data_IF_287549289996
#
_entry.id   IF_287549289996
#
_cell.length_a   1.000
_cell.length_b   1.000
_cell.length_c   1.000
_cell.angle_alpha   90.00
_cell.angle_beta   90.00
_cell.angle_gamma   90.00
#
_symmetry.space_group_name_H-M   'P 1'
#
loop_
_entity.id
_entity.type
_entity.pdbx_description
1 polymer ?
#
# COMPACT_ATOMS: atom_id res chain seq x y z
N UNK A 1 -3.87 12.72 -7.35
CA UNK A 1 -2.68 12.29 -9.04
C UNK A 1 -3.30 11.04 -9.24
N UNK A 2 -3.29 10.95 -11.10
CA UNK A 2 -3.22 9.37 -11.01
C UNK A 2 -2.41 9.35 -12.65
N UNK A 3 -1.19 8.31 -12.94
CA UNK A 3 0.14 7.97 -14.09
C UNK A 3 0.93 9.18 -13.02
N UNK A 4 0.57 9.72 -11.96
CA UNK A 4 1.60 11.33 -11.33
C UNK A 4 1.00 12.33 -12.15
N UNK A 5 0.51 12.55 -12.91
CA UNK A 5 -0.35 13.87 -13.07
C UNK A 5 -1.55 14.21 -12.25
N UNK A 6 -2.02 15.84 -12.19
CA UNK A 6 -2.81 16.31 -11.14
C UNK A 6 -4.00 15.48 -11.72
N UNK A 7 -4.95 15.61 -11.42
CA UNK A 7 -6.38 14.87 -11.31
C UNK A 7 -7.59 15.09 -10.44
N UNK A 8 -8.61 14.55 -10.75
CA UNK A 8 -9.73 15.05 -9.27
C UNK A 8 -9.16 14.72 -8.32
N UNK A 9 -9.53 15.35 -7.40
CA UNK A 9 -9.11 16.12 -6.26
C UNK A 9 -9.33 15.12 -5.10
N UNK A 10 -9.09 15.02 -4.29
CA UNK A 10 -9.03 13.95 -2.58
C UNK A 10 -9.07 14.53 -1.87
N UNK A 11 -8.92 14.15 -0.19
CA UNK A 11 -8.50 14.33 0.27
C UNK A 11 -7.06 13.65 1.28
N UNK A 12 -6.23 14.25 1.85
CA UNK A 12 -4.80 13.80 2.78
C UNK A 12 -5.59 12.71 3.34
N UNK A 13 -6.70 12.42 4.32
CA UNK A 13 -7.39 11.77 4.82
C UNK A 13 -7.80 10.23 3.95
N UNK A 14 -8.86 10.59 2.90
CA UNK A 14 -8.86 9.39 2.18
C UNK A 14 -7.66 8.86 1.48
N UNK A 15 -6.50 9.62 1.01
CA UNK A 15 -5.48 9.12 0.70
C UNK A 15 -4.66 7.81 1.63
N UNK A 16 -4.53 8.80 3.15
CA UNK A 16 -4.14 7.95 4.30
C UNK A 16 -5.14 6.30 4.35
N UNK A 17 -6.78 6.43 4.21
CA UNK A 17 -7.54 5.22 4.35
C UNK A 17 -7.23 4.12 3.18
N UNK A 18 -6.45 4.00 2.06
CA UNK A 18 -6.00 3.85 0.73
C UNK A 18 -5.01 2.84 1.35
N UNK A 19 -3.82 3.28 2.28
CA UNK A 19 -2.60 2.44 2.36
C UNK A 19 -3.32 1.69 4.26
N UNK A 20 -4.48 2.38 4.89
CA UNK A 20 -5.13 1.33 5.90
C UNK A 20 -6.19 0.50 4.93
N UNK A 21 -6.68 0.36 4.34
CA UNK A 21 -6.85 -0.78 3.62
C UNK A 21 -6.27 -1.64 3.25
N UNK A 22 -5.33 -1.38 2.42
CA UNK A 22 -3.85 -2.67 1.82
C UNK A 22 -3.30 -3.34 3.51
N UNK A 23 -3.20 -2.36 4.59
CA UNK A 23 -3.00 -3.27 5.51
C UNK A 23 -4.49 -4.10 6.00
N UNK A 24 -5.36 -3.58 6.07
CA UNK A 24 -7.01 -4.78 6.30
C UNK A 24 -7.05 -5.74 5.59
N UNK A 25 -6.54 -5.78 4.50
CA UNK A 25 -6.40 -6.84 3.40
C UNK A 25 -5.22 -8.07 4.31
N UNK A 26 -4.30 -7.31 4.12
CA UNK A 26 -2.79 -8.22 4.57
C UNK A 26 -3.22 -8.67 6.27
N UNK A 27 -4.11 -8.24 6.86
CA UNK A 27 -4.23 -8.57 8.19
C UNK A 27 -5.46 -9.76 8.61
N UNK A 28 -6.44 -9.76 7.11
CA UNK A 28 -7.43 -10.86 6.81
C UNK A 28 -6.96 -11.88 6.32
N UNK A 29 -6.13 -12.14 5.53
CA UNK A 29 -4.80 -12.69 4.89
C UNK A 29 -3.62 -13.57 6.14
N UNK A 30 -3.70 -12.80 6.88
CA UNK A 30 -2.44 -13.41 7.82
C UNK A 30 -3.35 -13.92 9.09
N UNK A 31 -4.38 -13.53 9.33
CA UNK A 31 -5.57 -14.42 9.95
C UNK A 31 -6.38 -15.62 9.39
N UNK A 32 -6.22 -15.67 8.40
CA UNK A 32 -6.72 -16.32 7.34
C UNK A 32 -5.78 -17.78 7.46
N UNK A 33 -4.13 -17.50 7.11
CA UNK A 33 -3.00 -18.80 7.53
C UNK A 33 -3.00 -18.76 8.69
N UNK A 34 -3.17 -17.75 9.63
CA UNK A 34 -2.64 -18.34 11.11
C UNK A 34 -3.78 -19.42 11.50
N UNK A 35 -5.00 -18.95 10.99
CA UNK A 35 -6.29 -20.17 11.02
C UNK A 35 -5.92 -21.68 10.50
N UNK A 36 -5.12 -22.00 9.66
CA UNK A 36 -5.06 -22.58 9.21
C UNK A 36 -3.57 -23.82 9.53
N UNK A 37 -2.85 -23.08 9.90
CA UNK A 37 -1.96 -23.84 10.61
C UNK A 37 -1.63 -25.04 11.69
N UNK A 38 -1.46 -25.89 11.42
CA UNK A 38 -1.71 -27.51 12.13
C UNK A 38 0.08 -27.90 12.90
N UNK A 39 -0.30 -28.72 13.71
CA UNK A 39 0.54 -29.10 14.33
C UNK A 39 1.33 -30.26 13.29
N UNK A 40 2.85 -30.70 13.20
CA UNK A 40 3.00 -31.81 11.75
C UNK A 40 2.50 -33.25 12.76
N UNK A 41 2.21 -33.54 14.01
CA UNK A 41 1.89 -33.91 15.26
C UNK A 41 3.46 -35.35 14.94
N UNK A 42 2.92 -36.54 15.75
CA UNK A 42 3.40 -37.72 15.72
C UNK A 42 3.71 -38.68 15.20
N UNK A 43 4.35 -38.32 13.76
CA UNK A 43 4.53 -39.46 12.29
C UNK A 43 5.41 -40.23 12.38
N UNK A 44 6.71 -40.23 13.14
CA UNK A 44 7.76 -40.70 12.50
C UNK A 44 8.69 -40.62 11.65
N UNK A 45 9.76 -41.13 11.21
CA UNK A 45 10.52 -41.33 10.20
C UNK A 45 10.05 -40.84 8.64
N UNK A 46 9.17 -41.70 8.47
CA UNK A 46 8.77 -41.42 6.88
C UNK A 46 7.01 -41.23 6.74
N UNK A 47 6.30 -40.92 8.01
CA UNK A 47 4.73 -40.11 8.21
C UNK A 47 4.14 -41.42 8.29
N UNK A 48 4.81 -42.72 8.48
CA UNK A 48 4.02 -43.85 8.75
C UNK A 48 3.35 -44.41 10.05
N UNK A 49 3.87 -43.89 10.91
CA UNK A 49 3.65 -44.53 12.41
C UNK A 49 3.65 -45.68 12.81
N UNK A 50 4.48 -46.57 11.90
CA UNK A 50 4.69 -47.83 11.91
C UNK A 50 5.05 -48.55 13.26
N UNK A 51 5.90 -47.67 14.18
CA UNK A 51 6.81 -47.79 15.53
C UNK A 51 5.40 -47.81 16.41
N UNK A 52 4.16 -46.71 16.28
CA UNK A 52 3.29 -46.96 17.33
C UNK A 52 2.34 -47.91 16.87
N UNK A 53 2.45 -48.24 15.68
CA UNK A 53 1.28 -49.67 15.33
C UNK A 53 1.75 -50.77 15.60
N UNK A 54 3.30 -51.23 15.58
CA UNK A 54 3.74 -52.24 16.46
C UNK A 54 4.15 -51.81 18.00
N UNK A 55 3.39 -50.73 18.65
CA UNK A 55 3.51 -50.51 19.82
C UNK A 55 2.36 -50.89 20.93
N UNK A 56 1.42 -50.60 19.62
CA UNK A 56 -0.08 -50.92 20.52
C UNK A 56 -0.63 -51.76 19.89
N UNK A 57 0.00 -53.06 19.48
CA UNK A 57 -0.24 -54.49 18.57
C UNK A 57 -1.37 -54.61 17.63
N UNK A 58 -1.00 -53.55 16.92
CA UNK A 58 -2.15 -52.75 15.63
C UNK A 58 -3.86 -52.22 15.79
N UNK A 59 -3.50 -51.71 16.91
CA UNK A 59 -4.66 -51.06 17.47
C UNK A 59 -4.66 -49.33 17.01
N UNK A 60 -5.66 -49.17 15.63
CA UNK A 60 -5.60 -48.08 15.08
C UNK A 60 -6.18 -46.89 15.51
N UNK A 61 -7.38 -47.68 16.45
CA UNK A 61 -7.71 -46.50 17.50
C UNK A 61 -7.24 -45.61 18.34
N UNK A 62 -6.36 -46.74 18.83
CA UNK A 62 -5.88 -46.04 20.50
C UNK A 62 -4.48 -44.95 19.04
N UNK A 63 -4.03 -45.11 18.28
CA UNK A 63 -2.94 -44.60 17.20
C UNK A 63 -3.53 -43.05 16.27
N UNK A 64 -4.88 -43.30 16.37
CA UNK A 64 -5.60 -41.97 15.83
C UNK A 64 -6.18 -40.52 16.86
N UNK A 65 -5.65 -41.00 18.67
CA UNK A 65 -5.74 -40.44 19.59
C UNK A 65 -4.96 -39.74 19.53
N UNK A 66 -3.57 -40.26 18.75
CA UNK A 66 -1.99 -39.81 19.54
C UNK A 66 -2.20 -38.01 19.34
N UNK A 67 -2.12 -37.86 17.94
CA UNK A 67 -2.28 -36.73 17.32
C UNK A 67 -3.28 -35.24 17.60
N UNK A 68 -4.23 -35.37 17.78
CA UNK A 68 -5.08 -34.91 18.84
C UNK A 68 -5.30 -34.22 20.16
N UNK A 69 -4.50 -36.02 21.51
CA UNK A 69 -3.81 -35.39 22.26
C UNK A 69 -2.15 -34.48 22.14
N UNK A 70 -1.52 -34.33 21.10
CA UNK A 70 -0.14 -33.88 21.23
C UNK A 70 -1.25 -32.06 20.65
N UNK A 71 -1.95 -32.26 19.59
CA UNK A 71 -2.17 -30.88 19.33
C UNK A 71 -3.29 -29.70 20.44
N UNK A 72 -4.14 -30.78 21.04
CA UNK A 72 -4.14 -30.16 22.65
C UNK A 72 -3.63 -29.52 23.57
N UNK A 73 -2.21 -30.24 24.14
CA UNK A 73 -1.63 -30.08 24.88
C UNK A 73 -0.45 -28.84 24.19
N UNK A 74 -0.21 -28.94 22.37
CA UNK A 74 0.96 -27.80 22.19
C UNK A 74 -0.10 -26.21 21.95
N UNK A 75 -1.61 -26.18 22.05
CA UNK A 75 -2.24 -25.38 21.57
C UNK A 75 -3.04 -25.13 20.18
N UNK A 76 -2.52 -26.41 19.69
CA UNK A 76 -3.18 -26.12 18.19
C UNK A 76 -4.49 -27.02 17.96
N UNK A 77 -5.64 -26.83 17.01
CA UNK A 77 -6.53 -27.49 16.87
C UNK A 77 -6.40 -29.03 16.46
N UNK A 78 -5.52 -28.85 15.76
CA UNK A 78 -4.85 -30.87 15.19
C UNK A 78 -4.08 -30.73 14.02
N UNK A 79 -3.60 -31.61 13.85
CA UNK A 79 -2.01 -32.07 13.42
C UNK A 79 -2.77 -32.48 11.67
N UNK A 80 -1.80 -32.08 10.76
CA UNK A 80 -1.65 -32.57 9.47
C UNK A 80 -1.91 -34.10 9.45
N UNK A 81 -2.98 -34.01 8.89
CA UNK A 81 -3.69 -35.50 8.81
C UNK A 81 -2.70 -36.63 7.86
N UNK A 82 -1.53 -35.71 7.26
CA UNK A 82 -0.42 -36.99 6.35
C UNK A 82 0.73 -35.77 5.91
N UNK A 83 1.88 -36.52 6.39
CA UNK A 83 3.06 -36.18 5.97
C UNK A 83 4.18 -37.01 6.00
N UNK A 84 5.01 -36.78 5.61
CA UNK A 84 6.32 -37.72 5.25
C UNK A 84 7.13 -37.18 6.61
N UNK A 85 8.67 -37.34 6.74
CA UNK A 85 9.35 -36.79 7.88
C UNK A 85 8.91 -35.70 8.88
N UNK A 86 9.12 -34.82 7.48
CA UNK A 86 8.37 -33.06 8.06
C UNK A 86 7.03 -32.72 7.42
N UNK A 87 6.33 -31.86 7.86
CA UNK A 87 5.36 -31.07 7.10
C UNK A 87 5.70 -30.37 6.00
N UNK A 88 4.51 -30.97 5.20
CA UNK A 88 4.67 -29.80 3.45
C UNK A 88 5.59 -28.59 3.87
N UNK A 89 6.69 -28.46 3.13
CA UNK A 89 7.06 -26.91 3.13
C UNK A 89 6.22 -25.83 2.25
N UNK A 90 5.10 -26.20 1.65
CA UNK A 90 4.25 -25.81 1.04
C UNK A 90 3.65 -24.74 1.90
N UNK A 91 3.69 -24.97 3.65
CA UNK A 91 3.30 -24.46 4.98
C UNK A 91 4.30 -23.40 4.68
N UNK A 92 5.48 -23.05 4.87
CA UNK A 92 6.65 -21.79 4.45
C UNK A 92 6.30 -20.81 3.61
N UNK A 93 5.87 -21.51 2.49
CA UNK A 93 5.61 -20.64 1.21
C UNK A 93 4.37 -19.80 1.82
N UNK A 94 3.61 -20.57 2.07
CA UNK A 94 2.18 -19.69 2.76
C UNK A 94 2.35 -18.43 3.91
N UNK A 95 3.60 -18.55 4.59
CA UNK A 95 3.82 -18.01 5.72
C UNK A 95 4.50 -16.79 5.28
N UNK A 96 5.39 -17.08 4.17
CA UNK A 96 6.34 -16.17 3.65
C UNK A 96 5.28 -15.18 2.96
N UNK A 97 4.09 -16.09 1.75
CA UNK A 97 3.51 -14.88 0.94
C UNK A 97 2.38 -13.95 2.04
N UNK A 98 1.81 -14.05 3.24
CA UNK A 98 1.32 -13.10 3.83
C UNK A 98 2.83 -12.05 4.29
N UNK A 99 4.20 -12.15 4.64
CA UNK A 99 4.84 -10.73 4.99
C UNK A 99 4.73 -10.83 3.83
N UNK A 100 4.91 -10.96 2.24
CA UNK A 100 5.29 -10.29 1.43
C UNK A 100 3.93 -9.73 0.96
N UNK A 101 2.94 -10.19 1.19
CA UNK A 101 1.99 -8.81 1.10
C UNK A 101 1.60 -7.95 2.11
N UNK A 102 2.48 -7.86 3.02
CA UNK A 102 2.52 -6.58 4.42
C UNK A 102 3.67 -5.67 3.84
N UNK A 103 4.97 -6.37 3.02
CA UNK A 103 5.94 -5.98 2.45
C UNK A 103 5.41 -4.80 1.21
N UNK A 104 4.31 -5.43 0.71
CA UNK A 104 4.02 -4.73 -0.68
C UNK A 104 3.55 -3.31 -0.26
N UNK A 105 2.12 -3.87 1.19
CA UNK A 105 1.68 -2.40 1.70
C UNK A 105 2.31 -1.85 1.98
N UNK A 106 3.53 -1.95 3.07
CA UNK A 106 4.25 -0.73 3.16
C UNK A 106 4.82 -0.33 2.24
N UNK A 107 5.56 -0.43 1.59
CA UNK A 107 6.12 -0.10 0.37
C UNK A 107 5.56 0.67 -1.00
N UNK A 108 4.08 0.60 -0.71
CA UNK A 108 3.05 1.25 -1.60
C UNK A 108 2.87 2.62 -0.66
N UNK A 109 2.96 2.88 0.53
CA UNK A 109 2.35 3.37 1.64
C UNK A 109 4.04 4.10 1.66
N UNK A 110 4.97 4.10 1.71
CA UNK A 110 6.40 4.34 2.02
C UNK A 110 6.71 4.92 0.71
N UNK A 111 6.47 4.82 -0.45
CA UNK A 111 6.67 5.62 -2.30
C UNK A 111 5.93 6.70 -2.04
N UNK A 112 4.59 6.82 -1.52
CA UNK A 112 3.78 7.46 -1.53
C UNK A 112 4.01 8.73 -0.83
N UNK A 113 4.22 8.37 0.41
CA UNK A 113 4.83 9.63 1.68
C UNK A 113 6.35 9.91 0.56
N UNK A 114 6.78 9.49 -0.08
CA UNK A 114 8.41 9.68 -0.58
C UNK A 114 8.11 11.14 -1.56
N UNK A 115 7.17 10.71 -2.49
CA UNK A 115 6.27 11.49 -3.26
C UNK A 115 6.31 12.61 -3.25
N UNK A 116 5.13 12.36 -1.48
CA UNK A 116 4.41 13.86 -1.02
C UNK A 116 5.30 14.42 -0.79
N UNK A 117 6.41 14.18 -0.08
CA UNK A 117 7.41 14.76 0.72
C UNK A 117 8.41 15.40 -0.51
N UNK A 118 8.37 14.75 -1.58
CA UNK A 118 9.19 15.60 -2.42
C UNK A 118 8.33 17.04 -2.93
N UNK A 119 7.26 16.86 -2.67
CA UNK A 119 6.17 18.04 -3.43
C UNK A 119 5.90 19.13 -2.14
N UNK A 120 6.64 18.62 -1.18
CA UNK A 120 6.14 19.07 -0.17
C UNK A 120 4.88 19.23 0.90
N UNK A 121 4.33 18.50 0.83
CA UNK A 121 3.51 18.74 1.22
C UNK A 121 2.72 17.55 2.26
N UNK A 122 3.61 16.29 2.30
CA UNK A 122 4.18 15.68 3.69
C UNK A 122 5.00 15.75 4.01
N UNK A 123 5.51 15.31 4.94
CA UNK A 123 6.70 14.96 5.56
C UNK A 123 6.64 13.79 6.68
N UNK A 124 7.57 12.47 6.72
CA UNK A 124 7.60 11.66 7.62
C UNK A 124 8.02 12.64 8.94
N UNK A 125 7.86 11.92 10.30
CA UNK A 125 8.56 13.10 11.42
C UNK A 125 10.15 13.13 11.73
N UNK A 126 10.76 14.52 12.00
CA UNK A 126 12.20 14.68 11.86
C UNK A 126 12.10 14.79 13.21
N UNK A 127 13.25 14.58 14.10
CA UNK A 127 13.49 14.70 15.77
C UNK A 127 14.59 15.50 15.65
N UNK A 128 14.62 16.42 16.87
CA UNK A 128 14.98 17.61 17.17
C UNK A 128 16.58 17.63 16.71
N UNK A 129 16.80 16.37 17.25
CA UNK A 129 18.50 15.89 16.92
C UNK A 129 19.23 15.36 15.83
N UNK A 130 17.93 15.07 14.81
CA UNK A 130 18.00 14.28 13.73
C UNK A 130 19.43 15.39 12.49
N UNK A 131 19.88 14.78 11.96
CA UNK A 131 20.91 15.29 11.36
C UNK A 131 20.21 14.94 9.23
N UNK A 132 19.81 15.61 8.91
CA UNK A 132 19.05 15.52 7.46
C UNK A 132 20.43 15.21 6.24
N UNK A 133 21.35 16.00 6.53
CA UNK A 133 22.03 16.40 5.72
C UNK A 133 23.35 17.05 6.30
N UNK A 134 25.02 16.55 6.34
CA UNK A 134 25.82 17.27 6.73
C UNK A 134 26.27 18.65 6.09
N UNK A 135 25.48 18.60 4.77
CA UNK A 135 26.00 19.67 3.67
C UNK A 135 24.92 21.03 3.70
N UNK A 136 24.10 20.58 3.55
CA UNK A 136 22.42 21.15 3.53
C UNK A 136 21.50 21.04 5.18
N UNK A 137 22.04 21.81 5.91
CA UNK A 137 20.74 21.73 7.37
C UNK A 137 19.24 21.71 6.91
N UNK A 138 18.78 22.14 6.16
CA UNK A 138 17.40 22.43 5.58
C UNK A 138 16.95 20.97 5.16
N UNK A 139 17.83 20.10 4.51
CA UNK A 139 16.82 19.37 3.91
C UNK A 139 16.83 17.98 4.81
N UNK A 140 15.35 17.39 4.74
CA UNK A 140 14.93 16.16 5.33
C UNK A 140 14.43 15.35 4.30
N UNK A 141 15.34 14.07 4.55
CA UNK A 141 15.22 12.95 3.45
C UNK A 141 13.93 12.03 4.35
N UNK A 142 13.29 11.66 3.54
CA UNK A 142 12.03 10.53 3.91
C UNK A 142 13.35 9.12 4.70
N UNK A 143 13.88 9.30 5.35
CA UNK A 143 14.67 8.08 5.82
C UNK A 143 14.43 6.54 6.10
N UNK A 144 13.02 6.81 6.63
CA UNK A 144 12.09 5.89 7.47
C UNK A 144 11.16 5.38 6.18
N UNK A 145 10.84 5.80 5.33
CA UNK A 145 10.29 5.33 4.34
C UNK A 145 11.27 4.50 3.55
N UNK A 146 12.55 5.22 3.22
CA UNK A 146 13.09 4.67 2.21
C UNK A 146 13.69 3.43 2.96
N UNK A 147 14.07 3.10 4.28
CA UNK A 147 14.38 2.27 4.92
C UNK A 147 13.54 1.16 4.69
N UNK A 148 12.19 1.34 4.97
CA UNK A 148 10.78 0.79 4.94
C UNK A 148 10.77 -0.21 3.15
N UNK A 149 11.16 0.45 2.52
CA UNK A 149 10.71 0.11 1.09
C UNK A 149 12.06 -0.65 1.25
N UNK A 150 12.65 -0.14 1.39
CA UNK A 150 14.52 -1.02 1.33
C UNK A 150 14.20 -2.68 1.54
N UNK A 151 13.95 -2.47 3.05
CA UNK A 151 13.83 -3.70 3.42
C UNK A 151 12.43 -4.49 3.47
N UNK A 152 11.50 -3.83 2.61
CA UNK A 152 10.35 -4.50 1.91
C UNK A 152 10.83 -5.47 0.64
N UNK A 153 11.60 -4.61 -0.25
CA UNK A 153 12.46 -5.86 -1.13
C UNK A 153 12.77 -7.05 -0.81
N UNK A 154 13.47 -6.88 0.27
CA UNK A 154 14.37 -8.11 0.63
C UNK A 154 13.18 -9.23 1.22
N UNK A 155 12.06 -9.25 1.89
CA UNK A 155 10.87 -9.34 1.98
C UNK A 155 10.18 -10.04 0.61
N UNK A 156 9.96 -8.95 -0.42
CA UNK A 156 9.29 -9.56 -1.67
C UNK A 156 10.29 -10.65 -2.58
N UNK A 157 11.36 -10.48 -2.14
CA UNK A 157 12.28 -11.22 -2.80
C UNK A 157 12.63 -12.38 -2.39
N UNK A 158 12.56 -12.45 -1.01
CA UNK A 158 12.64 -13.71 -0.41
C UNK A 158 11.37 -14.98 -0.93
N UNK A 159 9.85 -14.82 -1.16
CA UNK A 159 9.03 -15.68 -1.63
C UNK A 159 9.81 -16.93 -2.48
N UNK A 160 10.49 -16.68 -3.13
CA UNK A 160 11.17 -17.65 -3.69
C UNK A 160 11.52 -18.76 -2.66
N UNK A 161 12.36 -18.16 -2.13
CA UNK A 161 13.13 -19.49 -0.90
C UNK A 161 11.96 -20.35 -0.85
N UNK A 162 10.60 -20.16 0.45
CA UNK A 162 10.40 -21.36 0.50
C UNK A 162 9.49 -21.88 -0.85
N UNK A 163 9.51 -21.17 -1.88
CA UNK A 163 8.40 -21.60 -3.20
C UNK A 163 9.11 -22.70 -3.64
N UNK A 164 10.77 -22.41 -4.11
CA UNK A 164 11.56 -23.29 -4.87
C UNK A 164 12.00 -24.32 -3.58
N UNK A 165 12.20 -24.28 -2.63
CA UNK A 165 12.60 -25.16 -1.44
C UNK A 165 11.43 -26.48 -1.42
N UNK A 166 10.08 -25.48 -1.30
CA UNK A 166 9.11 -26.94 -1.43
C UNK A 166 8.72 -27.56 -2.50
N UNK A 167 9.09 -27.19 -3.70
CA UNK A 167 9.30 -27.58 -4.97
C UNK A 167 10.40 -28.77 -5.70
N UNK A 168 11.52 -29.01 -4.69
CA UNK A 168 12.42 -29.33 -5.02
C UNK A 168 12.39 -30.59 -3.93
N UNK A 169 11.46 -30.53 -2.94
CA UNK A 169 11.17 -31.51 -1.98
C UNK A 169 11.21 -33.00 -2.55
N UNK A 170 12.15 -34.34 -2.12
CA UNK A 170 11.77 -35.35 -2.63
C UNK A 170 11.79 -36.64 -1.73
N UNK A 171 10.54 -37.08 -2.00
CA UNK A 171 9.98 -38.39 -1.50
C UNK A 171 9.42 -37.81 -0.06
N UNK A 172 9.95 -38.81 0.95
CA UNK A 172 9.72 -38.72 2.39
C UNK A 172 10.39 -36.97 3.38
N UNK A 173 11.61 -37.27 2.48
CA UNK A 173 12.90 -35.85 3.28
C UNK A 173 13.91 -35.81 2.17
N UNK A 174 14.19 -34.52 2.33
CA UNK A 174 15.13 -33.93 1.70
C UNK A 174 15.81 -33.09 2.73
N UNK A 175 17.37 -33.37 2.96
CA UNK A 175 18.02 -31.98 4.08
C UNK A 175 18.08 -30.53 3.47
N UNK A 176 18.27 -30.34 2.03
CA UNK A 176 18.09 -29.12 1.67
C UNK A 176 17.34 -27.86 2.17
N UNK A 177 16.11 -28.13 2.85
CA UNK A 177 15.21 -27.54 3.22
C UNK A 177 15.77 -26.71 4.44
N UNK A 178 16.63 -27.24 5.07
CA UNK A 178 17.09 -27.38 6.85
C UNK A 178 17.58 -25.64 6.67
N UNK A 179 18.88 -25.66 6.02
CA UNK A 179 19.39 -24.39 6.64
C UNK A 179 19.04 -23.30 5.72
N UNK A 180 18.33 -23.44 4.48
CA UNK A 180 17.45 -22.64 3.68
C UNK A 180 16.63 -22.04 4.92
N UNK A 181 15.58 -22.86 4.99
CA UNK A 181 14.61 -22.09 6.11
C UNK A 181 14.72 -21.76 7.34
N UNK A 182 15.60 -21.78 7.65
CA UNK A 182 16.22 -20.97 9.00
C UNK A 182 16.73 -19.56 8.34
N UNK A 183 17.40 -19.41 7.26
CA UNK A 183 17.33 -17.75 7.28
C UNK A 183 15.96 -17.25 6.49
N UNK A 184 15.37 -17.75 5.87
CA UNK A 184 14.77 -17.43 5.34
C UNK A 184 13.36 -16.45 5.99
N UNK A 185 12.51 -18.00 6.84
CA UNK A 185 11.34 -17.57 7.20
C UNK A 185 11.81 -16.88 8.56
N UNK A 186 12.89 -17.04 9.87
CA UNK A 186 13.22 -15.96 10.79
C UNK A 186 13.64 -14.78 10.15
N UNK A 187 14.49 -14.62 9.05
CA UNK A 187 14.91 -12.71 8.65
C UNK A 187 13.36 -12.32 7.72
N UNK A 188 12.92 -12.95 7.46
CA UNK A 188 11.08 -12.67 6.91
C UNK A 188 10.26 -12.02 7.95
N UNK A 189 10.43 -12.56 9.51
CA UNK A 189 9.68 -11.70 10.19
C UNK A 189 10.75 -10.95 11.04
N UNK A 190 11.43 -10.80 11.17
CA UNK A 190 11.74 -9.66 11.85
C UNK A 190 12.32 -8.47 11.02
N UNK A 191 12.58 -8.99 9.47
CA UNK A 191 12.14 -7.49 8.57
C UNK A 191 10.79 -6.99 8.25
N UNK A 192 10.08 -7.93 8.62
CA UNK A 192 8.54 -7.34 8.62
C UNK A 192 8.21 -6.57 10.39
N UNK A 193 8.77 -7.02 10.55
CA UNK A 193 8.34 -6.55 12.59
C UNK A 193 9.36 -4.99 12.17
N UNK A 194 10.66 -4.99 11.46
CA UNK A 194 11.17 -3.93 11.67
C UNK A 194 10.61 -2.76 10.46
N UNK A 195 9.62 -3.42 9.29
CA UNK A 195 8.94 -2.50 8.67
C UNK A 195 7.82 -1.84 9.07
N UNK A 196 6.69 -2.63 9.72
CA UNK A 196 5.90 -2.41 10.70
C UNK A 196 5.95 -1.21 12.12
N UNK A 197 7.43 -1.64 12.37
CA UNK A 197 7.77 -0.37 13.59
C UNK A 197 8.06 0.85 13.03
N UNK A 198 8.82 1.09 11.79
CA UNK A 198 8.73 2.37 10.73
C UNK A 198 7.70 2.80 10.24
N UNK A 199 7.29 1.62 9.92
CA UNK A 199 4.93 2.27 9.42
C UNK A 199 4.57 2.94 10.67
N UNK A 200 5.02 2.54 12.01
CA UNK A 200 3.91 2.91 13.42
C UNK A 200 4.29 4.46 13.34
N UNK A 201 5.94 4.40 13.80
CA UNK A 201 6.99 5.99 13.41
C UNK A 201 6.89 6.67 12.92
N UNK A 202 6.26 6.41 11.46
CA UNK A 202 5.76 7.29 10.28
C UNK A 202 4.79 8.03 10.62
N UNK A 203 3.73 6.94 11.05
CA UNK A 203 2.29 7.58 10.77
C UNK A 203 1.52 8.17 11.98
N UNK A 204 2.59 8.24 13.07
CA UNK A 204 2.38 8.87 14.08
C UNK A 204 2.87 10.29 14.79
N UNK A 205 4.29 10.28 13.60
CA UNK A 205 4.26 11.57 13.59
C UNK A 205 4.52 12.40 11.85
N UNK A 206 3.47 12.10 11.18
CA UNK A 206 3.46 12.37 9.63
C UNK A 206 2.80 14.22 9.96
N UNK A 207 3.58 14.94 9.28
CA UNK A 207 3.47 16.61 9.00
C UNK A 207 2.59 16.82 7.58
N UNK A 208 1.45 17.50 7.90
CA UNK A 208 0.95 17.57 6.65
C UNK A 208 1.20 19.11 6.81
N UNK A 209 1.20 19.62 5.49
CA UNK A 209 1.20 20.94 4.89
C UNK A 209 0.19 21.59 4.05
N UNK A 210 -1.01 22.21 5.02
CA UNK A 210 -2.35 22.05 4.21
C UNK A 210 -1.99 23.80 3.16
N UNK A 211 -0.75 24.77 3.56
CA UNK A 211 -0.51 26.38 2.78
C UNK A 211 -0.06 25.31 1.26
N UNK A 212 1.09 24.48 1.40
CA UNK A 212 1.89 23.77 0.16
C UNK A 212 0.74 23.06 -0.64
N UNK A 213 0.03 22.39 0.04
CA UNK A 213 -1.26 21.47 -0.63
C UNK A 213 -2.35 22.63 -1.39
N UNK A 214 -2.41 23.51 -0.79
CA UNK A 214 -3.68 24.71 -1.25
C UNK A 214 -3.23 25.51 -2.69
N UNK A 215 -1.39 26.02 -2.10
CA UNK A 215 -1.02 26.39 -3.46
C UNK A 215 -0.74 25.82 -4.57
N UNK A 216 -0.37 23.87 -4.31
CA UNK A 216 -0.70 23.06 -5.80
C UNK A 216 -1.35 22.77 -6.56
N UNK A 217 -2.78 23.11 -5.55
CA UNK A 217 -4.37 22.70 -6.14
C UNK A 217 -4.63 23.88 -6.97
N UNK A 218 -4.18 25.26 -5.67
CA UNK A 218 -4.66 25.74 -7.05
C UNK A 218 -4.31 26.79 -8.27
N UNK A 219 -3.42 26.03 -8.49
CA UNK A 219 -2.19 26.12 -9.95
C UNK A 219 -3.04 25.26 -11.24
N UNK A 220 -3.90 23.79 -10.42
CA UNK A 220 -4.36 23.28 -10.82
C UNK A 220 -5.72 23.32 -11.16
N UNK A 221 -6.07 23.91 -10.38
CA UNK A 221 -7.86 23.79 -10.26
C UNK A 221 -8.70 24.88 -11.42
N UNK A 222 -7.87 25.60 -12.07
CA UNK A 222 -8.50 25.88 -13.25
C UNK A 222 -8.63 25.33 -14.66
N UNK A 223 -7.54 24.40 -14.65
CA UNK A 223 -8.09 23.13 -15.55
C UNK A 223 -9.17 22.44 -15.16
N UNK A 224 -9.03 21.99 -13.59
CA UNK A 224 -10.67 20.88 -13.34
C UNK A 224 -12.01 21.14 -13.09
N UNK A 225 -11.88 22.84 -13.26
CA UNK A 225 -13.20 23.33 -12.91
C UNK A 225 -13.79 23.58 -14.56
N UNK A 226 -12.86 23.58 -15.27
CA UNK A 226 -13.60 23.83 -17.25
C UNK A 226 -15.19 23.09 -17.00
N UNK A 227 -15.29 22.52 -16.33
CA UNK A 227 -16.86 21.93 -16.84
C UNK A 227 -17.49 22.58 -16.36
N UNK A 228 -17.51 22.60 -14.99
CA UNK A 228 -18.36 23.90 -14.14
C UNK A 228 -18.31 24.74 -14.55
N UNK A 229 -17.63 25.50 -14.99
CA UNK A 229 -17.74 26.78 -15.61
C UNK A 229 -18.26 26.78 -17.00
N UNK A 230 -18.40 25.74 -17.64
CA UNK A 230 -18.72 25.44 -18.99
C UNK A 230 -20.45 25.10 -18.65
N UNK A 231 -20.68 24.66 -17.94
CA UNK A 231 -22.20 24.53 -17.90
C UNK A 231 -22.76 25.89 -16.93
N UNK A 232 -22.04 26.46 -16.38
CA UNK A 232 -23.05 28.23 -15.78
C UNK A 232 -22.64 28.77 -17.25
N UNK A 233 -22.06 28.75 -17.85
CA UNK A 233 -22.02 29.80 -19.50
C UNK A 233 -23.35 29.26 -20.10
N UNK A 234 -23.19 27.68 -20.23
CA UNK A 234 -24.99 27.04 -20.49
C UNK A 234 -26.00 27.62 -20.12
N UNK A 235 -26.07 27.59 -18.28
CA UNK A 235 -27.08 28.14 -17.97
C UNK A 235 -28.01 29.27 -18.43
N UNK A 236 -26.21 30.49 -18.76
CA UNK A 236 -26.53 31.41 -19.40
C UNK A 236 -26.82 31.76 -20.57
N UNK A 237 -27.30 30.67 -21.62
CA UNK A 237 -27.66 31.05 -22.64
C UNK A 237 -26.62 30.70 -23.88
N UNK A 238 -25.38 29.97 -23.30
CA UNK A 238 -24.45 29.86 -24.06
C UNK A 238 -24.66 28.35 -24.61
N UNK A 239 -23.92 27.79 -26.08
CA UNK A 239 -23.86 26.95 -27.32
C UNK A 239 -23.10 26.25 -26.43
N UNK A 240 -23.49 24.88 -25.81
CA UNK A 240 -22.42 23.62 -25.06
C UNK A 240 -21.39 23.69 -25.64
N UNK A 241 -21.46 22.83 -27.27
CA UNK A 241 -20.15 22.36 -28.03
C UNK A 241 -19.59 23.68 -28.65
N UNK A 242 -19.90 24.67 -28.96
CA UNK A 242 -18.96 26.00 -28.98
C UNK A 242 -18.16 26.21 -27.37
N UNK A 243 -18.82 26.59 -26.66
CA UNK A 243 -18.32 26.62 -25.23
C UNK A 243 -17.71 25.73 -24.74
N UNK A 244 -17.54 24.04 -25.59
CA UNK A 244 -16.28 23.47 -25.10
C UNK A 244 -15.16 23.48 -26.21
N UNK A 245 -15.40 23.71 -27.44
CA UNK A 245 -14.37 23.75 -28.22
C UNK A 245 -13.50 25.21 -27.95
N UNK A 246 -14.00 26.31 -27.22
CA UNK A 246 -13.57 27.02 -26.61
C UNK A 246 -12.93 26.97 -25.61
N UNK A 247 -13.29 26.37 -24.89
CA UNK A 247 -12.37 26.18 -23.28
C UNK A 247 -11.40 24.64 -23.78
N UNK A 248 -11.21 24.24 -24.84
CA UNK A 248 -10.26 23.61 -25.16
C UNK A 248 -9.43 24.15 -25.53
N UNK A 249 -9.70 25.58 -26.34
CA UNK A 249 -8.79 26.10 -26.84
C UNK A 249 -7.89 27.27 -25.64
N UNK A 250 -8.68 27.63 -24.69
CA UNK A 250 -8.10 28.59 -24.45
C UNK A 250 -6.95 27.57 -22.76
N UNK A 251 -7.84 26.20 -22.77
CA UNK A 251 -6.80 25.50 -21.74
C UNK A 251 -5.28 25.25 -22.91
N UNK A 252 -5.71 24.72 -23.61
CA UNK A 252 -4.22 24.60 -24.30
C UNK A 252 -2.97 26.05 -24.45
N UNK A 253 -4.15 27.14 -24.53
CA UNK A 253 -3.06 28.61 -24.50
C UNK A 253 -2.44 28.66 -22.82
N UNK A 254 -3.46 28.74 -22.10
CA UNK A 254 -3.23 28.39 -20.79
C UNK A 254 -2.25 27.78 -20.28
N UNK A 255 -2.22 26.17 -20.68
CA UNK A 255 -1.00 25.40 -20.32
C UNK A 255 0.18 25.56 -21.24
N UNK A 256 0.15 26.12 -22.23
CA UNK A 256 1.55 27.09 -22.94
C UNK A 256 1.98 28.19 -21.88
N UNK A 257 1.11 29.00 -21.35
CA UNK A 257 1.67 30.16 -20.68
C UNK A 257 2.46 29.31 -19.28
N UNK A 258 1.58 28.09 -18.78
CA UNK A 258 2.27 27.23 -17.73
C UNK A 258 3.70 26.69 -18.02
N UNK A 259 3.30 26.25 -19.00
CA UNK A 259 4.76 24.93 -19.46
C UNK A 259 6.01 25.64 -20.49
N UNK A 260 5.46 26.14 -21.03
CA UNK A 260 6.84 27.13 -22.14
C UNK A 260 7.29 28.60 -21.07
N UNK A 261 6.29 29.08 -21.01
CA UNK A 261 6.32 30.53 -20.37
C UNK A 261 6.94 30.55 -18.54
N UNK A 262 7.17 29.51 -17.76
CA UNK A 262 6.78 29.53 -16.38
C UNK A 262 6.20 30.00 -15.45
N UNK A 263 5.14 30.87 -16.04
CA UNK A 263 4.11 31.41 -15.72
C UNK A 263 2.89 30.90 -14.59
N UNK A 264 2.42 31.64 -14.14
CA UNK A 264 0.86 31.00 -13.64
C UNK A 264 -0.37 30.70 -14.32
N UNK A 265 -1.01 30.29 -13.97
CA UNK A 265 -1.79 29.44 -14.45
C UNK A 265 -3.32 31.00 -15.15
N UNK A 266 -2.89 30.79 -16.14
CA UNK A 266 -4.35 32.00 -16.59
C UNK A 266 -5.81 31.91 -16.97
N UNK A 267 -5.79 30.54 -17.51
CA UNK A 267 -7.02 30.26 -18.10
C UNK A 267 -8.46 30.69 -17.10
N UNK A 268 -8.37 31.55 -16.15
CA UNK A 268 -9.55 32.28 -15.58
C UNK A 268 -9.78 33.55 -16.15
N UNK A 269 -8.52 33.95 -16.30
CA UNK A 269 -8.84 35.42 -17.00
C UNK A 269 -9.11 35.30 -18.48
N UNK A 270 -8.27 34.10 -19.11
CA UNK A 270 -8.56 33.69 -20.41
C UNK A 270 -10.26 34.00 -20.82
N UNK A 271 -10.91 32.69 -20.26
CA UNK A 271 -12.27 32.36 -19.83
C UNK A 271 -13.46 34.05 -19.52
N UNK A 272 -12.82 34.96 -18.85
CA UNK A 272 -13.56 35.90 -18.50
C UNK A 272 -13.55 37.18 -19.38
N UNK A 273 -12.39 37.17 -19.94
CA UNK A 273 -11.91 37.85 -21.01
C UNK A 273 -12.84 37.45 -22.36
N UNK A 274 -13.31 36.25 -22.38
CA UNK A 274 -14.00 35.75 -23.41
C UNK A 274 -15.49 36.03 -23.45
N UNK A 275 -15.88 36.87 -24.46
CA UNK A 275 -17.59 37.48 -24.00
C UNK A 275 -18.75 36.03 -24.58
N UNK A 276 -18.09 35.17 -25.22
CA UNK A 276 -19.32 34.18 -25.33
C UNK A 276 -19.85 33.32 -24.18
N UNK A 277 -18.66 33.20 -23.09
CA UNK A 277 -19.03 32.57 -21.65
C UNK A 277 -20.09 33.31 -20.83
N UNK A 278 -20.28 34.92 -21.24
CA UNK A 278 -21.25 35.34 -20.33
C UNK A 278 -21.37 35.12 -18.86
N UNK A 279 -19.53 35.24 -18.72
CA UNK A 279 -19.79 35.19 -17.07
C UNK A 279 -18.19 36.17 -16.68
N UNK A 280 -18.80 36.56 -15.40
CA UNK A 280 -17.80 37.50 -14.82
C UNK A 280 -16.55 36.60 -14.44
N UNK A 281 -15.47 37.29 -14.10
CA UNK A 281 -14.51 36.34 -13.23
C UNK A 281 -14.95 36.13 -12.07
N UNK A 282 -15.42 36.94 -10.94
CA UNK A 282 -16.37 35.98 -10.14
C UNK A 282 -17.23 35.00 -9.74
N UNK A 283 -17.50 35.22 -11.13
CA UNK A 283 -18.49 33.95 -11.37
C UNK A 283 -17.50 32.49 -11.36
N UNK A 284 -16.79 32.82 -12.18
CA UNK A 284 -15.71 31.79 -12.55
C UNK A 284 -15.06 31.42 -11.43
N UNK A 285 -14.71 32.39 -10.30
CA UNK A 285 -13.72 32.22 -9.03
C UNK A 285 -15.01 31.26 -8.03
N UNK A 286 -15.92 31.17 -8.12
CA UNK A 286 -16.94 30.82 -7.33
C UNK A 286 -16.71 29.09 -7.63
N UNK A 287 -16.57 28.70 -9.12
CA UNK A 287 -16.06 27.60 -9.22
C UNK A 287 -14.82 26.60 -9.00
N UNK A 288 -13.73 27.51 -7.97
CA UNK A 288 -12.60 27.40 -7.82
C UNK A 288 -12.60 26.68 -6.07
N UNK A 289 -13.66 26.25 -5.63
CA UNK A 289 -13.02 25.89 -4.42
C UNK A 289 -13.26 24.41 -4.42
N UNK A 290 -12.18 23.99 -3.60
CA UNK A 290 -12.05 22.48 -3.23
C UNK A 290 -12.81 21.68 -2.91
N UNK A 291 -14.26 22.20 -1.76
CA UNK A 291 -15.16 21.33 -1.66
C UNK A 291 -16.24 20.75 -2.68
N UNK A 292 -16.02 21.45 -4.16
CA UNK A 292 -16.68 21.28 -4.96
C UNK A 292 -15.80 19.97 -5.54
N UNK A 293 -15.06 19.53 -5.14
CA UNK A 293 -14.75 18.69 -6.24
C UNK A 293 -14.09 17.05 -5.41
N UNK A 294 -14.05 17.41 -4.35
CA UNK A 294 -13.42 16.44 -3.83
C UNK A 294 -14.75 15.01 -3.23
N UNK A 295 -15.63 15.45 -3.90
CA UNK A 295 -17.45 14.26 -3.34
C UNK A 295 -17.44 13.89 -2.09
N UNK A 296 -17.11 12.51 -1.95
CA UNK A 296 -17.25 12.16 -0.86
C UNK A 296 -16.19 11.46 0.01
N UNK A 297 -14.86 11.87 -0.30
CA UNK A 297 -13.64 11.69 0.15
C UNK A 297 -13.41 12.06 1.71
N UNK A 298 -14.31 13.08 2.21
CA UNK A 298 -14.67 13.31 4.15
C UNK A 298 -15.08 12.21 4.52
N UNK A 299 -16.45 11.79 3.60
CA UNK A 299 -17.21 10.62 4.28
C UNK A 299 -16.65 9.24 4.47
N UNK A 300 -15.80 8.74 3.61
CA UNK A 300 -14.93 7.81 3.54
C UNK A 300 -14.24 7.49 4.24
N UNK A 301 -13.56 8.33 5.27
CA UNK A 301 -12.75 8.53 6.24
C UNK A 301 -13.32 8.29 7.39
N UNK A 302 -14.46 8.80 7.39
CA UNK A 302 -15.47 7.94 8.91
C UNK A 302 -15.54 6.45 8.82
#
# INVERSE_FOLDING_TARGET
FTHLQPAQPTTVGKRATLWLNEFMIDLEDLEYVQSTLKLLGSKGTTGTQASFLELFDGDNETIDKIDPMIAKKMGFKECYPVSGQTYSRKVDTRVINVLAGIAASATKMSNDIRLLQHLKEVEEPFEKNQIGSSAMAYKRNPMRSERSASLSRYVLADVMNPAITSATQWFERTLDDSANKRLSVPEGFLAIDGILDLCLNVVDGLVVYPKVIEKHFMAEIPFMATENIMMDAVKNGGNRQELHEKIRQLSMQAGKTVKEEGKENNLVDLIAADPSFGLTKEDIEKNLKPELYVGRAPRQVE
#
